data_IF_060447598527
#
_entry.id   IF_060447598527
#
_cell.length_a   1.000
_cell.length_b   1.000
_cell.length_c   1.000
_cell.angle_alpha   90.00
_cell.angle_beta   90.00
_cell.angle_gamma   90.00
#
_symmetry.space_group_name_H-M   'P 1'
#
loop_
_entity.id
_entity.type
_entity.pdbx_description
1 polymer ?
#
# COMPACT_ATOMS: atom_id res chain seq x y z
N UNK A 1 48.58 -5.05 21.33
CA UNK A 1 47.86 -5.82 21.12
C UNK A 1 46.52 -5.00 21.21
N UNK A 2 45.35 -5.27 20.98
CA UNK A 2 43.81 -4.63 20.90
C UNK A 2 44.02 -3.65 19.66
N UNK A 3 43.08 -3.80 18.65
CA UNK A 3 41.92 -3.25 18.06
C UNK A 3 40.78 -4.20 17.96
N UNK A 4 40.19 -4.83 19.09
CA UNK A 4 38.98 -5.88 18.86
C UNK A 4 37.75 -4.92 18.64
N UNK A 5 37.43 -3.62 18.60
CA UNK A 5 36.06 -2.42 19.32
C UNK A 5 35.50 -1.82 17.95
N UNK A 6 36.22 -2.00 16.68
CA UNK A 6 35.91 -1.22 15.83
C UNK A 6 34.81 -1.72 14.60
N UNK A 7 34.94 -3.51 15.00
CA UNK A 7 33.96 -4.22 14.21
C UNK A 7 32.72 -4.26 14.52
N UNK A 8 32.10 -4.36 15.83
CA UNK A 8 31.12 -4.90 16.29
C UNK A 8 29.84 -3.27 15.87
N UNK A 9 29.98 -2.13 15.52
CA UNK A 9 29.32 -1.53 15.21
C UNK A 9 29.17 -1.33 13.99
N UNK A 10 29.38 -1.80 13.25
CA UNK A 10 28.73 -1.72 11.71
C UNK A 10 27.77 -2.91 11.40
N UNK A 11 27.73 -3.97 11.90
CA UNK A 11 26.48 -5.02 11.56
C UNK A 11 25.02 -4.07 12.15
N UNK A 12 25.13 -3.08 12.67
CA UNK A 12 23.85 -2.40 13.04
C UNK A 12 23.45 -1.81 12.00
N UNK A 13 23.98 -1.06 10.96
CA UNK A 13 24.01 -0.29 10.43
C UNK A 13 23.19 -0.34 8.63
N UNK A 14 23.03 -2.21 8.74
CA UNK A 14 22.41 -3.13 7.37
C UNK A 14 21.37 -3.49 7.88
N UNK A 15 20.69 -3.00 8.91
CA UNK A 15 19.48 -3.92 9.34
C UNK A 15 18.29 -2.49 8.18
N UNK A 16 17.84 -3.23 7.43
CA UNK A 16 16.85 -2.35 6.64
C UNK A 16 15.75 -1.98 7.64
N UNK A 17 15.77 -0.55 7.60
CA UNK A 17 14.59 -0.02 9.33
C UNK A 17 13.11 -0.48 9.16
N UNK A 18 13.62 -1.63 9.86
CA UNK A 18 12.04 -2.22 10.78
C UNK A 18 10.93 -1.21 11.11
N UNK A 19 10.95 -0.17 10.23
CA UNK A 19 9.98 1.18 10.37
C UNK A 19 9.50 1.09 9.28
N UNK A 20 9.30 0.18 8.20
CA UNK A 20 9.14 0.38 7.14
C UNK A 20 7.52 -0.55 7.44
N UNK A 21 7.21 -1.28 8.14
CA UNK A 21 6.50 -2.68 8.68
C UNK A 21 5.31 -2.26 8.67
N UNK A 22 4.67 -1.00 8.52
CA UNK A 22 3.24 -0.74 8.80
C UNK A 22 2.48 0.38 8.04
N UNK A 23 3.36 0.56 7.59
CA UNK A 23 2.28 1.94 6.39
C UNK A 23 1.79 1.21 5.78
N UNK A 24 0.11 2.32 5.82
CA UNK A 24 -0.82 1.72 4.85
C UNK A 24 -0.99 3.21 4.03
N UNK A 25 -1.51 2.27 2.64
CA UNK A 25 -2.44 3.52 2.24
C UNK A 25 -3.56 3.23 1.39
N UNK A 26 -4.26 4.24 0.92
CA UNK A 26 -5.68 4.24 0.50
C UNK A 26 -5.32 4.22 -0.80
N UNK A 27 -6.28 3.37 -1.69
CA UNK A 27 -6.25 3.27 -3.42
C UNK A 27 -7.75 4.03 -3.14
N UNK A 28 -8.55 4.40 -4.28
CA UNK A 28 -9.15 4.68 -4.56
C UNK A 28 -9.93 5.15 -6.45
N UNK A 29 -10.87 4.69 -7.09
CA UNK A 29 -11.06 4.74 -8.42
C UNK A 29 -11.97 5.88 -7.98
N UNK A 30 -11.87 6.96 -9.16
CA UNK A 30 -12.77 8.19 -8.60
C UNK A 30 -13.29 8.97 -9.87
N UNK A 31 -14.58 9.22 -9.98
CA UNK A 31 -14.91 10.49 -10.68
C UNK A 31 -15.41 11.64 -10.61
N UNK A 32 -14.56 12.56 -11.16
CA UNK A 32 -15.06 13.47 -10.86
C UNK A 32 -14.45 14.17 -9.00
N UNK A 33 -14.32 13.65 -8.66
CA UNK A 33 -12.93 13.70 -7.52
C UNK A 33 -13.87 12.65 -6.28
N UNK A 34 -15.09 12.06 -6.74
CA UNK A 34 -15.78 11.05 -5.68
C UNK A 34 -15.56 9.93 -6.08
N UNK A 35 -15.20 9.32 -4.87
CA UNK A 35 -15.12 7.14 -5.39
C UNK A 35 -16.10 6.74 -5.81
N UNK A 36 -15.97 6.01 -6.54
CA UNK A 36 -16.76 4.99 -6.57
C UNK A 36 -16.69 3.72 -5.78
N UNK A 37 -17.32 3.56 -4.36
CA UNK A 37 -17.31 2.61 -3.63
C UNK A 37 -17.46 0.95 -3.92
N UNK A 38 -18.41 0.87 -5.27
CA UNK A 38 -18.79 -0.65 -5.71
C UNK A 38 -17.62 -0.72 -6.70
N UNK A 39 -16.90 -0.03 -7.36
CA UNK A 39 -16.06 -0.56 -8.59
C UNK A 39 -14.41 -1.06 -7.52
N UNK A 40 -14.13 0.79 -6.78
CA UNK A 40 -13.02 0.44 -5.89
C UNK A 40 -12.72 -0.31 -4.92
N UNK A 41 -13.95 -1.09 -4.42
CA UNK A 41 -13.97 -2.44 -3.38
C UNK A 41 -13.80 -3.81 -4.39
N UNK A 42 -14.43 -3.96 -5.64
CA UNK A 42 -14.23 -4.63 -6.51
C UNK A 42 -13.13 -5.03 -6.95
N UNK A 43 -12.34 -4.09 -7.08
CA UNK A 43 -10.96 -4.11 -7.37
C UNK A 43 -10.15 -4.63 -6.77
N UNK A 44 -10.62 -3.67 -5.21
CA UNK A 44 -9.62 -3.79 -4.27
C UNK A 44 -9.51 -5.38 -3.98
N UNK A 45 -10.55 -6.05 -4.15
CA UNK A 45 -11.14 -7.41 -3.78
C UNK A 45 -10.27 -8.40 -4.68
N UNK A 46 -10.57 -7.95 -5.68
CA UNK A 46 -10.35 -8.60 -6.90
C UNK A 46 -8.27 -8.98 -6.79
N UNK A 47 -7.98 -7.92 -6.56
CA UNK A 47 -6.05 -7.22 -6.43
C UNK A 47 -5.47 -9.04 -5.27
N UNK A 48 -6.54 -8.32 -3.88
CA UNK A 48 -6.18 -9.00 -3.02
C UNK A 48 -6.35 -10.70 -3.16
N UNK A 49 -7.08 -10.66 -4.04
CA UNK A 49 -7.50 -12.58 -4.39
C UNK A 49 -6.44 -13.20 -5.06
N UNK A 50 -5.89 -12.10 -6.39
CA UNK A 50 -5.22 -12.76 -7.34
C UNK A 50 -3.56 -12.42 -7.03
N UNK A 51 -3.06 -11.48 -5.40
CA UNK A 51 -1.71 -12.10 -5.53
C UNK A 51 -1.67 -12.97 -4.64
N UNK A 52 -2.30 -13.48 -3.59
CA UNK A 52 -1.35 -14.18 -2.87
C UNK A 52 -0.28 -14.41 -1.77
N UNK A 53 -0.04 -12.85 -1.74
CA UNK A 53 0.80 -12.38 -0.63
C UNK A 53 0.31 -11.61 0.20
N UNK A 54 0.27 -12.81 1.48
CA UNK A 54 0.16 -11.75 2.61
C UNK A 54 -0.58 -10.08 2.92
N UNK A 55 -2.16 -10.11 2.56
CA UNK A 55 -3.08 -9.24 3.46
C UNK A 55 -2.97 -7.89 2.58
N UNK A 56 -1.63 -7.87 1.38
CA UNK A 56 -1.23 -6.79 0.62
C UNK A 56 -2.10 -5.47 0.26
N UNK A 57 -3.48 -6.24 0.17
CA UNK A 57 -4.90 -4.98 0.07
C UNK A 57 -5.98 -5.72 0.56
N UNK A 58 -6.94 -4.53 1.02
CA UNK A 58 -7.84 -5.17 1.91
C UNK A 58 -9.09 -3.37 1.69
N UNK A 59 -9.94 -4.44 1.48
CA UNK A 59 -11.33 -3.36 1.55
C UNK A 59 -12.07 -2.88 2.76
N UNK A 60 -11.98 -1.83 3.48
CA UNK A 60 -12.22 -1.67 4.92
C UNK A 60 -13.84 -0.94 4.99
N UNK A 61 -14.99 -1.94 5.00
CA UNK A 61 -16.42 -1.83 5.06
C UNK A 61 -16.56 -0.75 5.89
N UNK A 62 -16.08 -0.49 6.99
CA UNK A 62 -16.55 0.63 7.57
C UNK A 62 -16.11 1.84 7.19
N UNK A 63 -15.05 2.35 6.73
CA UNK A 63 -14.91 3.18 5.86
C UNK A 63 -15.07 3.60 4.57
N UNK A 64 -15.42 2.25 3.71
CA UNK A 64 -15.63 2.26 2.27
C UNK A 64 -14.25 2.53 1.47
N UNK A 65 -13.28 1.92 1.86
CA UNK A 65 -11.81 2.03 1.89
C UNK A 65 -10.97 1.04 1.31
N UNK A 66 -10.16 1.17 -0.02
CA UNK A 66 -9.31 0.08 -0.41
C UNK A 66 -7.78 0.97 0.12
N UNK A 67 -7.43 -0.59 1.34
CA UNK A 67 -6.30 0.15 1.87
C UNK A 67 -5.08 -1.26 1.47
N UNK A 68 -4.01 -0.49 1.12
CA UNK A 68 -2.85 -1.53 1.21
C UNK A 68 -1.67 -1.11 1.99
N UNK A 69 -0.70 -2.37 1.67
CA UNK A 69 0.23 -1.98 2.22
C UNK A 69 1.78 -0.97 1.76
N UNK A 70 2.89 -0.56 2.20
CA UNK A 70 3.50 0.11 1.57
C UNK A 70 4.53 -0.99 0.53
N UNK A 71 4.75 -2.04 0.56
CA UNK A 71 5.15 -3.12 -0.63
C UNK A 71 4.74 -2.65 -2.26
N UNK A 72 3.13 -1.98 -2.13
CA UNK A 72 2.89 -1.97 -3.22
C UNK A 72 2.73 -0.07 -3.52
N UNK A 73 3.42 0.68 -2.61
CA UNK A 73 3.82 2.18 -2.82
C UNK A 73 4.54 2.23 -4.73
N UNK A 74 3.84 2.69 -5.33
CA UNK A 74 4.35 2.96 -6.79
C UNK A 74 5.38 3.87 -6.24
N UNK A 75 5.78 4.70 -5.51
CA UNK A 75 6.86 5.45 -5.40
C UNK A 75 8.24 4.93 -5.09
N UNK A 76 8.14 4.05 -4.40
CA UNK A 76 9.24 3.30 -3.83
C UNK A 76 9.33 2.05 -4.12
N UNK A 77 8.52 1.13 -4.03
CA UNK A 77 8.47 -0.14 -5.13
C UNK A 77 8.15 -0.44 -6.52
N UNK A 78 7.11 0.78 -7.15
CA UNK A 78 6.77 0.69 -8.78
C UNK A 78 5.75 -0.79 -8.31
N UNK A 79 4.91 -0.82 -7.33
CA UNK A 79 3.97 -1.71 -6.56
C UNK A 79 3.16 -2.32 -7.86
N UNK A 80 3.13 -3.42 -7.66
CA UNK A 80 2.37 -4.57 -8.76
C UNK A 80 1.04 -4.64 -8.86
N UNK A 81 1.08 -4.45 -7.14
CA UNK A 81 -0.90 -4.44 -7.18
C UNK A 81 -1.61 -2.88 -7.17
N UNK A 82 -0.54 -1.80 -7.01
CA UNK A 82 -0.98 -0.42 -7.24
C UNK A 82 -0.85 -0.32 -9.13
N UNK A 83 -0.23 -0.48 -9.95
CA UNK A 83 -0.43 -0.66 -11.22
C UNK A 83 -1.65 -1.65 -11.80
N UNK A 84 -1.30 -2.82 -11.20
CA UNK A 84 -3.01 -3.85 -11.32
C UNK A 84 -4.14 -2.58 -11.26
N UNK A 85 -4.30 -1.84 -9.97
CA UNK A 85 -5.24 -1.10 -9.74
C UNK A 85 -5.70 -0.21 -10.30
N UNK A 86 -4.53 0.53 -10.77
CA UNK A 86 -4.68 1.83 -11.81
C UNK A 86 -5.09 1.51 -12.79
N UNK A 87 -4.86 0.08 -13.98
CA UNK A 87 -5.29 -0.53 -15.00
C UNK A 87 -6.47 -0.68 -14.89
N UNK A 88 -7.16 -1.53 -13.52
CA UNK A 88 -8.54 -1.72 -13.63
C UNK A 88 -9.35 -0.31 -13.50
N UNK A 89 -8.87 0.20 -12.81
CA UNK A 89 -9.45 1.67 -12.33
C UNK A 89 -10.41 2.27 -14.27
N UNK A 90 -9.11 2.32 -14.70
CA UNK A 90 -8.94 3.38 -16.40
C UNK A 90 -10.25 2.04 -17.03
N UNK A 91 -10.36 0.83 -16.97
CA UNK A 91 -10.99 -0.26 -17.85
C UNK A 91 -12.32 -0.01 -17.32
N UNK A 92 -13.16 0.55 -16.53
CA UNK A 92 -13.92 1.05 -15.87
C UNK A 92 -14.26 2.49 -16.23
N UNK A 93 -13.42 3.11 -16.98
CA UNK A 93 -14.04 4.86 -17.55
C UNK A 93 -13.37 5.47 -15.68
N UNK A 94 -12.71 5.26 -14.84
CA UNK A 94 -12.34 6.06 -13.93
C UNK A 94 -11.06 6.15 -13.33
N UNK A 95 -10.76 7.47 -12.45
CA UNK A 95 -9.19 7.95 -12.66
C UNK A 95 -8.94 7.28 -11.38
N UNK A 96 -7.81 7.05 -11.18
CA UNK A 96 -6.99 6.03 -9.97
C UNK A 96 -6.62 7.14 -8.95
N UNK A 97 -6.89 7.40 -7.93
CA UNK A 97 -6.19 8.18 -6.96
C UNK A 97 -5.07 8.13 -7.34
N UNK A 98 -4.16 9.08 -6.38
CA UNK A 98 -2.94 9.53 -6.17
C UNK A 98 -3.11 8.87 -4.46
N UNK A 99 -2.47 7.42 -4.51
CA UNK A 99 -2.36 7.30 -3.20
C UNK A 99 -0.91 8.27 -2.22
N UNK A 100 -2.40 7.65 -1.32
CA UNK A 100 -2.09 9.02 0.06
C UNK A 100 -1.97 7.92 1.29
N UNK A 101 -0.33 8.22 2.08
CA UNK A 101 -0.43 6.92 3.25
C UNK A 101 -1.25 7.66 4.21
N UNK A 102 -1.71 6.75 5.18
CA UNK A 102 -2.56 6.71 6.21
C UNK A 102 -2.18 6.26 7.56
N UNK A 103 -2.13 6.97 8.66
CA UNK A 103 -1.99 6.19 10.06
C UNK A 103 -3.14 5.35 10.37
N UNK A 104 -3.06 4.44 10.70
CA UNK A 104 -4.00 3.51 11.65
C UNK A 104 -4.45 4.10 12.68
N UNK A 105 -4.89 4.95 12.95
CA UNK A 105 -5.87 5.37 13.97
C UNK A 105 -7.38 5.56 14.23
N UNK A 106 -8.02 4.89 13.91
CA UNK A 106 -9.34 4.32 14.61
C UNK A 106 -10.43 4.85 13.61
N UNK A 107 -10.39 5.76 12.83
CA UNK A 107 -11.50 6.60 11.88
C UNK A 107 -11.39 6.95 10.94
N UNK A 108 -11.04 5.96 9.91
CA UNK A 108 -10.27 5.57 8.35
C UNK A 108 -8.76 6.91 7.98
N UNK A 109 -8.60 6.68 6.60
CA UNK A 109 -8.04 6.55 5.87
C UNK A 109 -9.27 8.50 5.38
#
# INVERSE_FOLDING_TARGET
MAPLLAFSLYCLALLPSALGAGELYKASCERNGVQDNRVTASICRQINKDEHFSNAWYWDIANNECRYHNGDDPRQFGGAGWRKFSALCEGFGLIPSNPYSCTTEGRGC
#
